data_IF_534662882856
#
_entry.id   IF_534662882856
#
_cell.length_a   1.000
_cell.length_b   1.000
_cell.length_c   1.000
_cell.angle_alpha   90.00
_cell.angle_beta   90.00
_cell.angle_gamma   90.00
#
_symmetry.space_group_name_H-M   'P 1'
#
loop_
_entity.id
_entity.type
_entity.pdbx_description
1 polymer ?
#
# COMPACT_ATOMS: atom_id res chain seq x y z
N UNK A 1 -37.52 34.35 -33.84
CA UNK A 1 -37.22 33.65 -33.67
C UNK A 1 -35.92 32.66 -34.13
N UNK A 2 -34.69 33.93 -33.46
CA UNK A 2 -33.15 33.21 -33.84
C UNK A 2 -32.33 33.13 -32.83
N UNK A 3 -32.99 33.38 -31.52
CA UNK A 3 -31.85 33.32 -30.43
C UNK A 3 -32.05 31.92 -29.77
N UNK A 4 -32.19 30.98 -29.92
CA UNK A 4 -32.34 29.59 -29.41
C UNK A 4 -31.40 28.40 -29.62
N UNK A 5 -30.92 28.53 -30.77
CA UNK A 5 -30.12 27.25 -31.01
C UNK A 5 -28.62 28.04 -30.35
N UNK A 6 -28.36 28.79 -30.08
CA UNK A 6 -26.55 29.09 -29.61
C UNK A 6 -26.91 28.92 -28.14
N UNK A 7 -27.47 28.79 -27.31
CA UNK A 7 -27.19 27.96 -25.94
C UNK A 7 -26.45 26.85 -26.00
N UNK A 8 -27.00 25.80 -26.65
CA UNK A 8 -27.11 24.34 -26.83
C UNK A 8 -25.36 23.79 -26.85
N UNK A 9 -24.92 24.56 -27.69
CA UNK A 9 -23.61 24.12 -28.20
C UNK A 9 -22.45 24.57 -27.43
N UNK A 10 -22.82 25.13 -26.26
CA UNK A 10 -22.00 25.69 -25.11
C UNK A 10 -21.99 24.43 -23.64
N UNK A 11 -23.00 23.75 -23.89
CA UNK A 11 -22.98 22.69 -22.72
C UNK A 11 -22.37 21.04 -23.11
N UNK A 12 -22.30 20.96 -24.22
CA UNK A 12 -21.53 19.81 -24.58
C UNK A 12 -20.10 19.72 -25.08
N UNK A 13 -19.48 21.43 -24.82
CA UNK A 13 -18.30 21.00 -24.84
C UNK A 13 -17.82 20.84 -23.34
N UNK A 14 -18.11 20.87 -22.14
CA UNK A 14 -17.58 20.93 -21.02
C UNK A 14 -17.91 19.24 -20.57
N UNK A 15 -18.12 18.29 -21.46
CA UNK A 15 -18.04 16.83 -20.71
C UNK A 15 -16.80 16.55 -21.19
N UNK A 16 -15.67 17.16 -22.56
CA UNK A 16 -14.95 16.59 -22.59
C UNK A 16 -13.24 16.34 -22.48
N UNK A 17 -13.43 17.05 -21.42
CA UNK A 17 -12.01 17.43 -20.32
C UNK A 17 -11.69 16.77 -19.11
N UNK A 18 -12.90 15.56 -18.70
CA UNK A 18 -12.07 14.53 -18.22
C UNK A 18 -11.02 14.10 -18.88
N UNK A 19 -9.82 14.74 -18.59
CA UNK A 19 -8.55 14.16 -18.73
C UNK A 19 -7.75 13.06 -17.25
N UNK A 20 -8.06 11.69 -17.96
CA UNK A 20 -7.98 10.68 -16.69
C UNK A 20 -6.62 11.30 -15.99
N UNK A 21 -6.70 11.94 -14.54
CA UNK A 21 -5.68 12.53 -13.83
C UNK A 21 -5.40 11.25 -12.66
N UNK A 22 -4.68 10.74 -13.84
CA UNK A 22 -4.05 9.63 -13.21
C UNK A 22 -3.21 9.87 -11.34
N UNK A 23 -4.23 9.30 -10.64
CA UNK A 23 -3.70 9.72 -9.04
C UNK A 23 -1.96 9.46 -9.15
N UNK A 24 -1.36 10.73 -8.50
CA UNK A 24 0.17 10.86 -8.74
C UNK A 24 -0.10 9.59 -7.32
N UNK A 25 1.28 8.56 -8.10
CA UNK A 25 2.07 8.07 -6.85
C UNK A 25 2.67 8.61 -5.94
N UNK A 26 2.58 8.16 -4.81
CA UNK A 26 2.91 8.73 -3.54
C UNK A 26 4.53 8.43 -3.35
N UNK A 27 4.04 6.94 -3.32
CA UNK A 27 5.56 6.06 -2.89
C UNK A 27 6.99 6.64 -3.67
N UNK A 28 8.16 6.66 -3.06
CA UNK A 28 9.21 6.29 -3.89
C UNK A 28 9.68 4.79 -3.74
N UNK A 29 10.47 4.27 -4.74
CA UNK A 29 11.14 2.83 -4.78
C UNK A 29 9.50 2.02 -4.40
N UNK A 30 8.63 2.19 -5.41
CA UNK A 30 7.20 1.48 -4.99
C UNK A 30 7.31 -0.12 -5.60
N UNK A 31 8.14 -0.48 -6.63
CA UNK A 31 8.38 -1.45 -6.89
C UNK A 31 9.79 -2.05 -6.04
N UNK A 32 10.15 -1.22 -5.15
CA UNK A 32 11.10 -2.39 -3.99
C UNK A 32 12.48 -2.54 -5.08
N UNK A 33 12.87 -2.46 -6.35
CA UNK A 33 14.08 -2.71 -7.05
C UNK A 33 14.94 -2.43 -6.67
N UNK A 34 15.16 -0.53 -6.36
CA UNK A 34 16.09 -0.24 -5.89
C UNK A 34 16.69 -0.47 -4.46
N UNK A 35 18.00 -0.95 -4.08
CA UNK A 35 18.35 -1.45 -2.78
C UNK A 35 19.49 -0.61 -2.21
N UNK A 36 19.36 -0.65 -1.03
CA UNK A 36 20.66 -0.56 -0.11
C UNK A 36 21.17 -1.62 0.70
N UNK A 37 22.81 -2.06 0.81
CA UNK A 37 22.90 -2.95 1.65
C UNK A 37 23.48 -1.77 3.50
N UNK A 38 22.57 -2.32 4.52
CA UNK A 38 22.37 -1.91 5.88
C UNK A 38 23.14 -3.45 6.98
N UNK A 39 23.90 -3.06 7.51
CA UNK A 39 24.49 -4.36 8.29
C UNK A 39 24.72 -5.18 7.58
N UNK A 40 25.31 -5.08 6.09
CA UNK A 40 25.58 -5.96 5.51
C UNK A 40 24.40 -6.99 4.75
N UNK A 41 23.22 -6.45 5.31
CA UNK A 41 21.85 -6.90 4.54
C UNK A 41 21.31 -6.06 3.17
N UNK A 42 20.51 -6.64 2.54
CA UNK A 42 20.22 -6.05 1.41
C UNK A 42 18.91 -5.48 1.59
N UNK A 43 18.49 -3.86 1.61
CA UNK A 43 16.70 -3.58 2.23
C UNK A 43 16.43 -2.66 0.84
N UNK A 44 15.12 -2.52 1.17
CA UNK A 44 14.58 -1.44 -0.56
C UNK A 44 14.95 -0.51 0.34
N UNK A 45 15.58 0.84 -0.52
CA UNK A 45 16.33 1.64 -0.30
C UNK A 45 14.67 2.78 -0.70
N UNK A 46 14.84 3.96 0.52
CA UNK A 46 13.85 5.15 1.02
C UNK A 46 12.56 4.54 1.45
N UNK A 47 12.42 3.12 2.13
CA UNK A 47 11.40 2.36 2.43
C UNK A 47 12.16 2.42 4.53
N UNK A 48 11.42 2.73 5.22
CA UNK A 48 11.61 2.43 7.16
C UNK A 48 11.14 1.27 7.32
N UNK A 49 11.64 0.23 8.00
CA UNK A 49 12.03 -0.75 8.66
C UNK A 49 11.85 -0.97 10.07
N UNK A 50 11.12 -1.55 10.50
CA UNK A 50 10.73 -1.32 12.35
C UNK A 50 10.79 -2.56 12.47
N UNK A 51 11.74 -3.37 12.88
CA UNK A 51 11.30 -4.73 13.37
C UNK A 51 11.86 -4.77 14.70
N UNK A 52 11.38 -6.01 15.34
CA UNK A 52 11.00 -6.20 17.01
C UNK A 52 10.81 -7.42 17.39
N UNK A 53 11.43 -8.28 18.39
CA UNK A 53 11.19 -9.47 18.66
C UNK A 53 10.35 -9.04 19.96
N UNK A 54 9.28 -9.87 20.61
CA UNK A 54 9.05 -9.77 21.45
C UNK A 54 9.47 -9.74 23.15
N UNK A 55 10.19 -10.38 23.00
CA UNK A 55 11.39 -10.70 24.15
C UNK A 55 12.88 -9.94 24.40
N UNK A 56 13.33 -9.71 23.07
CA UNK A 56 14.52 -9.25 22.57
C UNK A 56 14.65 -7.94 21.94
N UNK A 57 13.78 -7.74 22.05
CA UNK A 57 13.45 -6.01 21.80
C UNK A 57 13.82 -5.85 19.84
N UNK A 58 14.10 -4.71 19.60
CA UNK A 58 14.23 -4.32 18.50
C UNK A 58 15.81 -4.77 17.45
N UNK A 59 15.66 -5.16 16.32
CA UNK A 59 16.74 -5.92 15.70
C UNK A 59 16.40 -5.71 13.78
N UNK A 60 17.43 -5.83 13.45
CA UNK A 60 17.48 -5.42 12.53
C UNK A 60 17.25 -6.63 11.19
N UNK A 61 17.74 -7.94 10.97
CA UNK A 61 17.32 -9.00 9.93
C UNK A 61 16.07 -9.40 9.85
N UNK A 62 14.87 -8.59 9.89
CA UNK A 62 13.31 -8.77 9.98
C UNK A 62 13.00 -8.98 8.50
N UNK A 63 13.78 -8.69 7.95
CA UNK A 63 13.56 -8.81 5.92
C UNK A 63 14.10 -8.56 5.10
N UNK A 64 14.60 -9.10 4.19
CA UNK A 64 16.10 -8.07 2.87
C UNK A 64 14.86 -8.57 1.67
N UNK A 65 15.80 -7.36 0.97
CA UNK A 65 15.34 -7.41 -0.58
C UNK A 65 15.77 -8.71 -1.55
N UNK A 66 15.48 -9.21 -2.17
CA UNK A 66 15.80 -10.42 -2.76
C UNK A 66 15.59 -10.53 -4.46
N UNK A 67 16.30 -11.14 -4.98
CA UNK A 67 16.19 -11.43 -6.47
C UNK A 67 15.14 -12.19 -6.67
N UNK A 68 14.84 -13.23 -6.06
CA UNK A 68 14.15 -14.60 -6.17
C UNK A 68 12.75 -14.24 -5.49
N UNK A 69 12.52 -13.24 -4.59
CA UNK A 69 11.34 -12.77 -3.67
C UNK A 69 10.69 -12.01 -5.29
N UNK A 70 11.08 -11.73 -6.30
CA UNK A 70 10.53 -11.30 -7.58
C UNK A 70 10.48 -12.03 -8.52
N UNK A 71 10.20 -11.54 -9.52
CA UNK A 71 9.23 -10.18 -9.84
C UNK A 71 7.59 -10.62 -9.69
N UNK A 72 7.15 -10.61 -8.92
CA UNK A 72 5.60 -10.55 -9.08
C UNK A 72 5.24 -10.52 -10.28
N UNK A 73 3.68 -10.84 -10.69
CA UNK A 73 3.53 -11.14 -11.88
C UNK A 73 3.43 -10.14 -13.29
N UNK A 74 3.50 -8.30 -12.72
CA UNK A 74 3.54 -7.41 -14.15
C UNK A 74 4.36 -6.04 -12.86
N UNK A 75 5.05 -5.23 -13.81
CA UNK A 75 5.66 -5.81 -14.90
C UNK A 75 7.09 -5.83 -14.71
N UNK A 76 7.31 -7.42 -15.08
CA UNK A 76 8.75 -7.78 -14.75
C UNK A 76 10.07 -6.60 -14.91
N UNK A 77 10.82 -6.10 -14.25
CA UNK A 77 12.35 -5.37 -14.60
C UNK A 77 13.25 -6.15 -14.66
N UNK A 78 14.50 -4.85 -15.22
CA UNK A 78 15.82 -5.75 -15.32
C UNK A 78 16.42 -5.21 -13.60
N UNK A 79 16.66 -6.55 -12.86
CA UNK A 79 16.95 -6.69 -11.59
C UNK A 79 15.94 -6.58 -10.94
N UNK A 80 15.09 -6.93 -11.35
CA UNK A 80 13.87 -6.71 -10.22
C UNK A 80 14.12 -7.61 -8.81
N UNK A 81 13.81 -6.71 -7.52
CA UNK A 81 13.85 -7.45 -6.15
C UNK A 81 12.52 -7.66 -5.48
N UNK A 82 12.04 -8.66 -5.20
CA UNK A 82 10.93 -8.26 -4.26
C UNK A 82 11.67 -7.98 -2.57
N UNK A 83 10.82 -7.94 -1.58
CA UNK A 83 11.22 -7.89 0.19
C UNK A 83 10.67 -9.57 0.42
N UNK A 84 11.65 -9.70 0.75
CA UNK A 84 11.80 -10.98 1.73
C UNK A 84 11.16 -10.59 3.00
N UNK A 85 10.22 -10.99 3.95
CA UNK A 85 10.33 -11.14 5.53
C UNK A 85 10.22 -12.72 6.04
N UNK A 86 11.24 -12.40 7.62
CA UNK A 86 12.01 -13.50 7.29
C UNK A 86 11.29 -13.95 8.99
N UNK A 87 10.19 -15.08 8.81
CA UNK A 87 9.35 -15.50 10.18
C UNK A 87 9.85 -16.29 10.98
N UNK A 88 10.54 -17.07 10.28
CA UNK A 88 12.05 -17.69 11.43
C UNK A 88 12.83 -17.15 12.01
N UNK A 89 13.23 -16.02 11.95
CA UNK A 89 13.52 -14.92 13.01
C UNK A 89 12.99 -14.81 14.49
N UNK A 90 11.05 -14.91 14.89
CA UNK A 90 10.78 -15.44 15.68
C UNK A 90 10.69 -17.03 16.53
N UNK A 91 11.15 -17.10 17.18
CA UNK A 91 11.78 -17.98 18.16
C UNK A 91 11.50 -17.86 19.91
N UNK A 92 11.56 -19.09 20.53
CA UNK A 92 11.75 -19.22 21.51
C UNK A 92 12.28 -18.45 22.96
N UNK A 93 13.32 -18.20 22.88
CA UNK A 93 14.24 -17.33 23.61
C UNK A 93 14.37 -15.65 23.25
N UNK A 94 14.30 -15.37 22.00
CA UNK A 94 13.99 -14.32 21.65
C UNK A 94 12.69 -13.47 21.55
N UNK A 95 11.58 -14.19 21.40
CA UNK A 95 10.17 -14.05 21.17
C UNK A 95 9.58 -14.04 19.22
N UNK A 96 8.35 -13.90 19.42
CA UNK A 96 7.52 -13.52 18.03
C UNK A 96 8.29 -12.46 17.31
N UNK A 97 8.92 -12.28 15.94
CA UNK A 97 9.15 -11.19 15.32
C UNK A 97 7.96 -10.66 15.15
N UNK A 98 7.58 -9.20 15.26
CA UNK A 98 6.82 -8.07 14.13
C UNK A 98 7.91 -6.76 13.34
N UNK A 99 7.62 -6.88 11.96
CA UNK A 99 8.11 -5.80 11.27
C UNK A 99 7.23 -5.40 10.37
N UNK A 100 7.51 -4.14 10.27
CA UNK A 100 6.87 -3.09 9.69
C UNK A 100 7.41 -2.49 8.40
N UNK A 101 7.27 -2.52 7.29
CA UNK A 101 7.83 -2.16 6.27
C UNK A 101 6.71 -0.82 5.60
N UNK A 102 7.17 0.34 5.56
CA UNK A 102 6.45 1.92 5.71
C UNK A 102 6.99 2.74 5.02
N UNK A 103 6.29 3.54 4.24
CA UNK A 103 6.56 5.03 3.61
C UNK A 103 5.35 5.97 3.92
N UNK A 104 6.11 7.39 4.10
CA UNK A 104 4.97 8.43 4.61
C UNK A 104 5.58 9.16 3.32
N UNK A 105 3.94 9.85 2.96
CA UNK A 105 3.76 10.82 2.42
C UNK A 105 2.72 11.92 3.20
N UNK A 106 2.88 12.65 2.32
CA UNK A 106 1.86 13.89 2.73
C UNK A 106 0.15 13.73 2.37
N UNK A 107 -0.56 14.18 3.43
CA UNK A 107 -1.98 13.83 3.37
C UNK A 107 -2.52 15.35 3.49
N UNK A 108 -3.37 14.98 2.55
CA UNK A 108 -4.57 16.29 2.68
C UNK A 108 -6.36 15.76 2.97
N UNK A 109 -6.37 15.89 4.41
CA UNK A 109 -7.68 15.83 5.19
C UNK A 109 -9.26 15.56 3.78
N UNK A 110 -10.19 14.49 3.93
CA UNK A 110 -11.20 14.56 3.34
C UNK A 110 -10.90 13.80 2.22
N UNK A 111 -9.47 13.61 1.52
CA UNK A 111 -8.95 12.74 0.19
C UNK A 111 -8.95 10.89 0.63
N UNK A 112 -9.38 10.22 -0.37
CA UNK A 112 -9.23 9.32 -0.10
C UNK A 112 -7.71 8.41 -0.65
N UNK A 113 -7.36 7.75 -0.03
CA UNK A 113 -5.82 6.84 -0.27
C UNK A 113 -6.41 5.62 -0.94
N UNK A 114 -5.26 5.08 -1.75
CA UNK A 114 -5.74 3.98 -2.08
C UNK A 114 -4.06 3.67 -1.89
N UNK A 115 -4.24 2.53 -1.22
CA UNK A 115 -2.82 1.49 -0.79
C UNK A 115 -2.77 0.27 -1.24
N UNK A 116 -2.23 -0.36 -2.81
CA UNK A 116 -2.17 -1.98 -3.00
C UNK A 116 -0.21 -2.51 -3.54
N UNK A 117 -0.50 -3.47 -3.29
CA UNK A 117 1.13 -3.98 -3.80
C UNK A 117 0.62 -5.69 -3.75
N UNK A 118 1.20 -6.20 -4.28
CA UNK A 118 1.33 -8.11 -4.58
C UNK A 118 1.92 -8.59 -3.48
N UNK A 119 1.65 -9.50 -2.30
CA UNK A 119 2.22 -10.33 -1.30
C UNK A 119 1.81 -11.53 -1.74
N UNK A 120 2.60 -12.73 -1.62
CA UNK A 120 2.68 -14.08 -1.53
C UNK A 120 2.88 -14.40 -0.16
N UNK A 121 3.13 -15.75 -0.26
CA UNK A 121 3.88 -16.27 0.73
C UNK A 121 3.55 -18.36 0.84
N UNK A 122 5.05 -18.70 1.26
CA UNK A 122 5.09 -19.96 1.25
C UNK A 122 4.08 -21.22 2.15
N UNK A 123 3.84 -22.45 1.90
CA UNK A 123 2.75 -22.91 2.44
C UNK A 123 2.82 -22.91 4.08
N UNK A 124 3.96 -23.32 4.90
CA UNK A 124 4.26 -23.02 5.99
C UNK A 124 4.59 -22.05 6.41
N UNK A 125 4.08 -20.66 6.09
CA UNK A 125 4.60 -19.26 6.50
C UNK A 125 3.48 -18.94 8.00
N UNK A 126 3.60 -19.16 9.37
CA UNK A 126 3.01 -18.68 10.36
C UNK A 126 1.49 -17.89 10.69
N UNK A 127 1.70 -17.26 9.68
CA UNK A 127 0.18 -16.12 9.19
C UNK A 127 -0.69 -17.22 8.42
N UNK A 128 -0.28 -18.24 7.79
CA UNK A 128 -1.26 -19.08 7.24
C UNK A 128 -1.96 -20.15 8.09
N UNK A 129 -1.19 -19.98 9.04
CA UNK A 129 -1.43 -21.64 10.27
C UNK A 129 -2.52 -21.11 10.79
N UNK A 130 -3.89 -22.20 10.70
CA UNK A 130 -5.03 -21.65 11.03
C UNK A 130 -5.09 -21.50 13.13
N UNK A 131 -5.28 -20.93 13.92
CA UNK A 131 -5.41 -19.86 14.85
C UNK A 131 -3.93 -19.41 15.31
N UNK A 132 -3.16 -19.28 14.07
CA UNK A 132 -1.99 -18.49 14.56
C UNK A 132 -1.97 -17.34 15.34
N UNK A 133 -1.35 -16.47 16.10
CA UNK A 133 -0.90 -15.42 16.48
C UNK A 133 -0.49 -14.01 15.40
N UNK A 134 0.29 -14.77 14.63
CA UNK A 134 0.56 -14.38 13.08
C UNK A 134 -0.19 -13.41 12.15
N UNK A 135 -0.29 -11.84 12.27
CA UNK A 135 -0.56 -11.47 11.26
C UNK A 135 -0.22 -10.65 9.96
N UNK A 136 -0.70 -10.44 8.86
CA UNK A 136 0.05 -10.26 8.49
C UNK A 136 -1.04 -9.38 7.67
N UNK A 137 -0.57 -7.64 7.52
CA UNK A 137 -1.46 -6.69 7.24
C UNK A 137 -0.45 -6.24 5.98
N UNK A 138 -1.76 -5.34 5.21
CA UNK A 138 -1.70 -4.12 4.61
C UNK A 138 -2.43 -3.04 4.83
N UNK A 139 -2.16 -2.07 4.93
CA UNK A 139 -3.00 -0.47 5.65
C UNK A 139 -2.42 0.74 5.20
N UNK A 140 -3.58 1.34 5.13
CA UNK A 140 -3.30 2.62 5.10
C UNK A 140 -3.39 3.47 6.56
N UNK A 141 -2.77 4.23 6.92
CA UNK A 141 -2.43 5.09 8.50
C UNK A 141 -2.39 6.39 8.23
N UNK A 142 -3.01 7.24 8.65
CA UNK A 142 -3.52 8.59 9.16
C UNK A 142 -3.03 9.14 10.39
N UNK A 143 -1.98 9.51 9.92
CA UNK A 143 -0.58 10.54 11.30
C UNK A 143 -0.75 12.37 11.07
N UNK A 144 -1.53 12.74 12.69
CA UNK A 144 -1.29 14.13 12.71
C UNK A 144 0.02 14.22 13.65
N UNK A 145 -0.33 15.71 14.30
CA UNK A 145 1.04 16.01 15.50
C UNK A 145 1.01 15.04 16.22
N UNK A 146 -0.04 14.85 16.90
CA UNK A 146 -0.11 13.64 18.16
C UNK A 146 0.00 12.36 17.98
N UNK A 147 0.39 11.54 16.45
CA UNK A 147 0.54 10.62 16.12
C UNK A 147 -0.45 9.52 15.08
N UNK A 148 -0.67 8.56 15.03
CA UNK A 148 -1.68 8.28 14.79
C UNK A 148 -3.46 8.35 14.96
N UNK A 149 -3.64 8.94 13.74
CA UNK A 149 -5.22 9.38 14.14
C UNK A 149 -6.54 8.52 13.67
N UNK A 150 -5.95 7.58 12.57
CA UNK A 150 -7.19 6.72 11.76
C UNK A 150 -5.97 5.57 11.11
N UNK A 151 -6.99 4.35 10.91
CA UNK A 151 -6.31 3.56 10.36
C UNK A 151 -7.30 2.45 9.42
N UNK A 152 -6.36 2.25 8.38
CA UNK A 152 -7.53 1.30 7.74
C UNK A 152 -6.60 0.41 6.80
N UNK A 153 -7.16 -1.29 7.89
CA UNK A 153 -6.63 -2.55 7.87
C UNK A 153 -6.80 -3.46 7.29
N UNK A 154 -6.60 -4.27 6.07
CA UNK A 154 -6.37 -5.47 5.34
C UNK A 154 -5.72 -6.32 5.88
N UNK A 155 -6.24 -7.69 6.48
CA UNK A 155 -5.74 -9.12 7.00
C UNK A 155 -5.65 -9.48 5.51
N UNK A 156 -4.45 -10.27 5.11
CA UNK A 156 -4.07 -10.93 3.92
C UNK A 156 -4.37 -11.86 3.78
N UNK A 157 -4.05 -12.93 5.12
CA UNK A 157 -5.02 -14.20 4.92
C UNK A 157 -6.20 -14.65 4.99
N UNK A 158 -6.89 -13.28 5.75
CA UNK A 158 -8.29 -13.58 5.22
C UNK A 158 -8.81 -12.93 4.29
N UNK A 159 -7.96 -12.58 3.12
CA UNK A 159 -8.13 -11.77 1.95
C UNK A 159 -7.95 -12.97 1.22
N UNK A 160 -6.86 -13.95 1.21
CA UNK A 160 -6.69 -15.18 -0.08
C UNK A 160 -5.07 -14.98 0.09
N UNK A 161 -4.54 -14.52 1.58
CA UNK A 161 -2.88 -15.05 0.95
C UNK A 161 -2.70 -16.31 1.26
N UNK A 162 -1.67 -17.17 0.43
CA UNK A 162 -0.84 -18.20 0.22
C UNK A 162 -1.95 -19.28 -0.68
N UNK A 163 -3.05 -18.71 -1.40
CA UNK A 163 -4.16 -19.29 -2.13
C UNK A 163 -2.81 -19.70 -3.36
N UNK A 164 -3.32 -20.73 -4.25
CA UNK A 164 -2.88 -21.22 -5.70
C UNK A 164 -2.82 -19.93 -6.63
N UNK A 165 -1.91 -19.06 -6.93
CA UNK A 165 -2.18 -17.89 -8.40
C UNK A 165 -1.11 -18.57 -9.37
N UNK A 166 -0.68 -19.61 -9.54
CA UNK A 166 0.51 -20.21 -10.17
C UNK A 166 1.63 -19.83 -10.22
N UNK A 167 1.65 -19.33 -9.14
CA UNK A 167 3.25 -18.81 -9.37
C UNK A 167 3.92 -19.17 -7.54
N UNK A 168 5.69 -19.31 -7.68
CA UNK A 168 6.20 -20.05 -6.80
C UNK A 168 5.36 -19.76 -5.59
N UNK A 169 5.14 -18.32 -5.26
CA UNK A 169 4.65 -17.48 -3.46
C UNK A 169 3.14 -17.57 -3.69
N UNK A 170 2.43 -18.09 -4.90
CA UNK A 170 0.90 -17.66 -5.01
C UNK A 170 0.72 -16.25 -4.61
N UNK A 171 1.72 -15.06 -5.56
CA UNK A 171 1.02 -13.38 -5.49
C UNK A 171 -0.23 -13.50 -6.15
N UNK A 172 -0.89 -12.97 -5.20
CA UNK A 172 -1.90 -11.76 -5.52
C UNK A 172 -1.96 -10.19 -5.02
N UNK A 173 -2.61 -9.25 -6.03
CA UNK A 173 -2.50 -8.32 -5.65
C UNK A 173 -4.00 -7.95 -4.68
N UNK A 174 -3.49 -7.06 -3.94
CA UNK A 174 -3.99 -6.43 -2.37
C UNK A 174 -4.19 -5.01 -2.40
N UNK A 175 -5.50 -4.95 -1.87
CA UNK A 175 -5.49 -3.32 -1.85
C UNK A 175 -6.55 -2.76 -0.33
N UNK A 176 -6.03 -1.63 0.44
CA UNK A 176 -6.86 -1.37 0.97
C UNK A 176 -7.05 0.51 0.67
N UNK A 177 -7.87 0.69 1.03
CA UNK A 177 -8.16 2.47 0.94
C UNK A 177 -8.73 2.75 2.35
N UNK A 178 -8.53 4.28 2.56
CA UNK A 178 -9.06 4.85 3.73
C UNK A 178 -9.18 6.22 3.60
N UNK A 179 -10.21 7.78 4.01
CA UNK A 179 -10.51 8.23 3.94
C UNK A 179 -9.75 9.31 5.20
N UNK A 180 -8.81 10.53 4.71
CA UNK A 180 -7.69 11.29 5.77
C UNK A 180 -8.46 11.91 6.58
N UNK A 181 -8.64 11.74 8.01
CA UNK A 181 -9.89 12.20 8.96
C UNK A 181 -9.12 14.02 8.89
N UNK A 182 -10.07 15.11 9.87
CA UNK A 182 -9.62 15.78 10.05
C UNK A 182 -8.15 15.83 10.78
N UNK A 183 -7.52 16.52 10.55
CA UNK A 183 -5.89 16.67 10.90
C UNK A 183 -4.99 16.05 10.56
N UNK A 184 -5.28 15.43 9.90
CA UNK A 184 -3.96 14.11 8.96
C UNK A 184 -3.07 15.03 8.45
N UNK A 185 -1.80 14.93 8.69
CA UNK A 185 -0.66 15.74 8.06
C UNK A 185 -0.05 14.61 7.17
N UNK A 186 0.02 12.81 7.41
CA UNK A 186 0.55 12.67 6.68
C UNK A 186 0.26 11.02 6.58
N UNK A 187 -0.02 10.19 4.96
CA UNK A 187 -0.64 9.02 5.27
C UNK A 187 0.65 8.24 5.05
N UNK A 188 0.56 7.30 5.56
CA UNK A 188 1.17 5.96 5.52
C UNK A 188 1.21 4.95 4.74
N UNK A 189 1.54 4.08 3.82
CA UNK A 189 1.19 2.42 3.20
C UNK A 189 2.40 2.12 4.10
N UNK A 190 1.33 0.57 4.43
CA UNK A 190 2.27 0.05 5.12
C UNK A 190 1.61 -1.51 5.07
N UNK A 191 3.17 -2.33 4.97
CA UNK A 191 2.86 -4.09 5.16
C UNK A 191 3.49 -4.31 6.58
N UNK A 192 3.53 -5.13 7.16
CA UNK A 192 3.33 -5.82 8.27
C UNK A 192 2.91 -7.73 8.52
N UNK A 193 4.07 -8.38 9.30
CA UNK A 193 4.44 -9.23 9.77
C UNK A 193 4.18 -9.12 11.11
N UNK A 194 3.44 -9.36 11.54
CA UNK A 194 3.22 -9.06 13.30
C UNK A 194 2.96 -10.50 13.98
N UNK A 195 4.26 -10.73 15.09
CA UNK A 195 3.79 -11.76 15.89
C UNK A 195 3.98 -12.90 14.91
N UNK A 196 5.02 -13.49 14.23
CA UNK A 196 5.30 -14.51 13.28
C UNK A 196 6.51 -15.07 14.52
N UNK A 197 6.57 -16.49 13.76
CA UNK A 197 7.84 -17.27 14.87
C UNK A 197 7.93 -18.40 13.36
N UNK A 198 8.90 -19.40 13.87
CA UNK A 198 9.48 -20.35 12.78
C UNK A 198 8.24 -21.23 13.35
N UNK A 199 7.99 -21.46 12.11
CA UNK A 199 7.27 -22.82 12.38
C UNK A 199 7.88 -24.21 12.40
N UNK A 200 7.81 -24.56 13.53
CA UNK A 200 7.74 -25.89 13.80
C UNK A 200 8.04 -27.07 12.76
N UNK A 201 7.12 -27.35 12.14
CA UNK A 201 7.04 -28.13 10.46
C UNK A 201 7.87 -28.34 9.74
N UNK A 202 9.32 -27.32 10.00
CA UNK A 202 10.23 -26.79 8.96
C UNK A 202 9.64 -26.27 7.54
N UNK A 203 10.22 -26.26 5.94
CA UNK A 203 9.84 -26.11 4.73
C UNK A 203 9.90 -24.35 4.79
N UNK A 204 9.15 -24.24 3.66
CA UNK A 204 9.22 -22.85 3.16
C UNK A 204 8.46 -22.37 3.74
N UNK A 205 8.71 -21.30 4.39
CA UNK A 205 8.20 -19.92 5.43
C UNK A 205 8.09 -18.69 5.17
N UNK A 206 8.56 -18.35 3.49
CA UNK A 206 8.65 -16.74 3.27
C UNK A 206 6.98 -15.89 2.99
N UNK A 207 7.25 -14.61 3.14
CA UNK A 207 6.36 -14.03 3.06
C UNK A 207 7.06 -12.88 2.10
N UNK A 208 6.57 -12.77 1.02
CA UNK A 208 7.51 -11.82 0.11
C UNK A 208 6.08 -10.83 -0.24
N UNK A 209 6.60 -9.99 -0.83
CA UNK A 209 5.88 -8.65 -0.89
C UNK A 209 6.60 -7.39 -2.13
N UNK A 210 6.02 -7.29 -3.29
CA UNK A 210 6.55 -6.08 -3.99
C UNK A 210 5.44 -5.04 -4.71
N UNK A 211 6.05 -4.46 -5.61
CA UNK A 211 4.99 -3.52 -6.67
C UNK A 211 4.08 -2.65 -5.96
N UNK A 212 4.45 -2.06 -4.40
CA UNK A 212 3.62 -0.87 -3.76
C UNK A 212 3.00 0.24 -4.61
N UNK A 213 2.09 0.34 -4.69
CA UNK A 213 1.84 1.91 -4.89
C UNK A 213 0.37 2.36 -4.14
N UNK A 214 1.02 3.78 -3.51
CA UNK A 214 -0.19 4.56 -2.69
C UNK A 214 -0.54 5.60 -3.54
N UNK A 215 -1.86 5.98 -4.14
CA UNK A 215 -2.56 7.00 -4.52
C UNK A 215 -3.70 8.09 -4.06
N UNK A 216 -3.75 8.72 -4.39
CA UNK A 216 -4.75 9.62 -4.23
C UNK A 216 -5.83 9.65 -5.08
N UNK A 217 -6.78 9.46 -4.92
CA UNK A 217 -8.33 9.70 -5.30
C UNK A 217 -9.30 11.09 -4.98
N UNK A 218 -8.74 11.72 -6.48
CA UNK A 218 -9.16 13.00 -6.21
C UNK A 218 -11.16 12.84 -5.99
N UNK A 219 -11.53 13.78 -5.29
CA UNK A 219 -13.10 13.73 -5.07
C UNK A 219 -13.70 14.46 -6.61
N UNK A 220 -14.37 13.49 -7.67
CA UNK A 220 -14.69 14.03 -8.79
C UNK A 220 -15.32 14.95 -8.62
N UNK A 221 -16.66 14.71 -7.09
CA UNK A 221 -17.68 15.84 -6.97
C UNK A 221 -17.44 17.23 -6.96
N UNK A 222 -16.15 17.38 -6.11
CA UNK A 222 -16.04 18.94 -6.36
C UNK A 222 -15.61 19.64 -7.04
N UNK A 223 -14.50 19.22 -7.81
CA UNK A 223 -14.16 19.61 -9.16
C UNK A 223 -15.64 19.78 -10.08
N UNK A 224 -16.61 19.12 -10.08
CA UNK A 224 -17.41 19.23 -10.80
C UNK A 224 -18.71 19.91 -9.90
N UNK A 225 -18.89 20.17 -9.21
CA UNK A 225 -19.55 21.12 -8.34
C UNK A 225 -19.05 22.35 -8.39
N UNK A 226 -18.11 22.58 -7.98
CA UNK A 226 -17.32 23.91 -8.65
C UNK A 226 -17.34 23.98 -9.66
N UNK A 227 -17.47 23.35 -11.13
CA UNK A 227 -17.71 23.48 -12.72
C UNK A 227 -18.91 24.06 -12.73
N UNK A 228 -19.76 23.77 -11.97
CA UNK A 228 -21.02 23.71 -12.29
C UNK A 228 -21.36 25.25 -11.58
N UNK A 229 -20.97 25.57 -10.35
CA UNK A 229 -21.19 27.04 -9.55
C UNK A 229 -20.85 27.82 -10.79
N UNK A 230 -19.66 27.68 -11.01
CA UNK A 230 -19.36 28.84 -11.90
C UNK A 230 -20.27 29.08 -13.38
N UNK A 231 -20.29 28.12 -13.85
CA UNK A 231 -21.02 27.75 -15.20
C UNK A 231 -22.37 28.57 -15.27
N UNK A 232 -23.14 27.82 -13.80
CA UNK A 232 -24.27 28.95 -13.23
C UNK A 232 -24.22 30.49 -13.00
N UNK A 233 -23.05 31.12 -12.28
CA UNK A 233 -22.78 32.09 -11.82
C UNK A 233 -22.65 33.04 -13.15
N UNK A 234 -21.94 32.55 -14.26
CA UNK A 234 -21.37 33.01 -15.28
C UNK A 234 -22.69 33.38 -16.26
N UNK A 235 -23.74 31.89 -16.63
CA UNK A 235 -25.10 32.79 -17.13
C UNK A 235 -26.18 33.45 -16.38
N UNK A 236 -25.81 33.91 -15.06
CA UNK A 236 -26.48 34.78 -14.26
C UNK A 236 -26.16 36.04 -14.63
N UNK A 237 -24.99 36.76 -14.61
CA UNK A 237 -24.43 37.80 -14.92
C UNK A 237 -24.96 38.21 -16.65
N UNK A 238 -25.03 37.40 -17.22
CA UNK A 238 -25.39 37.71 -18.73
C UNK A 238 -26.87 38.01 -19.00
N UNK A 239 -27.72 38.46 -17.54
CA UNK A 239 -29.29 38.71 -18.16
C UNK A 239 -29.16 39.97 -17.21
#
# INVERSE_FOLDING_TARGET
MKTVLSTLALASVLVAGACDARAAQLLLNGNLDATVVIDGQPRPDDWVIDASRAISGPFTDGLSSEPWAGPAPTPVTANDQGVFFKPFQGNATDGDVTVHLYQDAAATPGIIYLFSGWAGAEANYSGLIPGSRTRTELAVEFLGPAGLIASSVLHLPAAGLGGAAGQPFGYNKYTVAGIAPAGSTTVRGRVSMINAFANPAGGGQALVVDDFELSQIPEPATTALLACGLAGLALVRRR
#
